data_IF_460753061173
#
_entry.id   IF_460753061173
#
_cell.length_a   1.000
_cell.length_b   1.000
_cell.length_c   1.000
_cell.angle_alpha   90.00
_cell.angle_beta   90.00
_cell.angle_gamma   90.00
#
_symmetry.space_group_name_H-M   'P 1'
#
loop_
_entity.id
_entity.type
_entity.pdbx_description
1 polymer ?
#
# COMPACT_ATOMS: atom_id res chain seq x y z
N UNK A 1 11.02 -29.28 61.60
CA UNK A 1 9.86 -29.60 60.54
C UNK A 1 9.24 -28.06 60.54
N UNK A 2 8.61 -27.14 61.50
CA UNK A 2 8.69 -25.86 61.30
C UNK A 2 9.49 -24.81 60.34
N UNK A 3 10.64 -24.65 60.60
CA UNK A 3 11.63 -23.63 60.02
C UNK A 3 11.23 -24.24 58.40
N UNK A 4 11.37 -25.58 58.21
CA UNK A 4 11.15 -26.04 56.68
C UNK A 4 9.33 -25.37 56.11
N UNK A 5 8.96 -25.54 56.94
CA UNK A 5 7.37 -25.01 56.28
C UNK A 5 7.42 -23.36 55.99
N UNK A 6 8.08 -22.51 57.11
CA UNK A 6 8.19 -21.09 56.81
C UNK A 6 9.33 -21.04 55.88
N UNK A 7 10.54 -21.63 55.14
CA UNK A 7 10.84 -22.02 54.19
C UNK A 7 10.33 -22.01 52.88
N UNK A 8 9.83 -22.59 52.70
CA UNK A 8 8.43 -23.33 51.64
C UNK A 8 6.91 -22.06 51.27
N UNK A 9 6.23 -21.84 52.13
CA UNK A 9 5.84 -20.69 52.64
C UNK A 9 6.28 -19.21 51.70
N UNK A 10 7.51 -18.79 52.25
CA UNK A 10 8.76 -17.76 51.75
C UNK A 10 8.41 -17.90 49.84
N UNK A 11 9.26 -19.09 49.58
CA UNK A 11 9.43 -19.33 48.73
C UNK A 11 8.17 -19.40 47.18
N UNK A 12 6.89 -20.17 47.74
CA UNK A 12 5.24 -20.31 47.19
C UNK A 12 5.03 -18.53 47.00
N UNK A 13 5.46 -17.48 48.03
CA UNK A 13 5.09 -16.01 48.20
C UNK A 13 6.33 -15.31 47.01
N UNK A 14 7.24 -15.30 47.10
CA UNK A 14 8.47 -15.16 45.87
C UNK A 14 7.64 -15.69 44.62
N UNK A 15 7.39 -16.66 44.48
CA UNK A 15 6.47 -17.51 42.88
C UNK A 15 5.93 -16.45 42.13
N UNK A 16 4.77 -15.73 42.89
CA UNK A 16 4.06 -14.89 42.39
C UNK A 16 4.28 -13.37 41.52
N UNK A 17 5.61 -13.13 42.09
CA UNK A 17 6.42 -12.11 41.25
C UNK A 17 7.00 -11.70 39.98
N UNK A 18 5.78 -12.26 39.15
CA UNK A 18 6.28 -12.26 37.41
C UNK A 18 6.97 -10.88 37.02
N UNK A 19 7.91 -10.68 36.29
CA UNK A 19 8.33 -9.77 35.44
C UNK A 19 7.88 -9.47 34.16
N UNK A 20 6.53 -9.34 34.32
CA UNK A 20 5.43 -8.95 33.25
C UNK A 20 5.93 -7.31 32.66
N UNK A 21 6.28 -6.35 33.41
CA UNK A 21 6.79 -5.03 33.16
C UNK A 21 7.61 -4.69 32.80
N UNK A 22 8.64 -5.72 32.61
CA UNK A 22 9.71 -5.64 32.18
C UNK A 22 9.97 -6.16 30.63
N UNK A 23 8.82 -6.74 29.67
CA UNK A 23 8.62 -7.21 28.55
C UNK A 23 7.65 -6.62 28.16
N UNK A 24 6.46 -5.68 28.67
CA UNK A 24 5.15 -4.30 28.79
C UNK A 24 5.57 -3.91 27.53
N UNK A 25 5.18 -3.91 26.58
CA UNK A 25 5.32 -2.80 25.33
C UNK A 25 6.17 -3.09 24.72
N UNK A 26 7.34 -4.14 24.80
CA UNK A 26 8.66 -4.24 23.69
C UNK A 26 8.39 -5.24 22.31
N UNK A 27 6.85 -5.10 22.37
CA UNK A 27 6.29 -5.55 21.32
C UNK A 27 5.28 -4.71 20.47
N UNK A 28 4.96 -3.58 20.85
CA UNK A 28 4.17 -2.68 20.57
C UNK A 28 5.11 -2.14 19.64
N UNK A 29 4.34 -1.75 18.30
CA UNK A 29 5.08 -1.56 17.09
C UNK A 29 4.97 0.08 16.81
N UNK A 30 5.19 1.00 17.30
CA UNK A 30 5.31 2.69 17.33
C UNK A 30 5.15 2.99 15.98
N UNK A 31 5.45 2.40 14.93
CA UNK A 31 5.22 2.43 13.63
C UNK A 31 3.97 1.58 13.18
N UNK A 32 3.06 0.98 14.03
CA UNK A 32 1.87 0.19 13.59
C UNK A 32 0.68 1.63 13.40
N UNK A 33 0.14 1.55 12.01
CA UNK A 33 -0.79 2.20 11.96
C UNK A 33 -2.11 2.13 12.66
N UNK A 34 -2.70 2.59 13.05
CA UNK A 34 -4.08 2.51 14.12
C UNK A 34 -4.67 3.80 14.53
N UNK A 35 -6.03 4.06 14.33
CA UNK A 35 -6.58 4.76 14.81
C UNK A 35 -5.95 6.03 15.93
N UNK A 36 -5.47 5.12 17.14
CA UNK A 36 -4.78 5.67 18.14
C UNK A 36 -3.32 6.51 17.75
N UNK A 37 -2.33 5.85 16.65
CA UNK A 37 -1.54 6.14 15.99
C UNK A 37 -1.36 7.05 14.59
N UNK A 38 -2.09 8.05 14.41
CA UNK A 38 -2.46 9.05 13.10
C UNK A 38 -1.28 9.29 12.32
N UNK A 39 0.06 10.05 13.16
CA UNK A 39 0.93 10.21 12.82
C UNK A 39 2.12 8.82 11.67
N UNK A 40 1.53 7.89 12.11
CA UNK A 40 1.98 6.82 11.60
C UNK A 40 1.44 6.81 9.84
N UNK A 41 0.17 7.22 10.29
CA UNK A 41 -0.84 6.89 8.64
C UNK A 41 -0.29 7.70 8.29
N UNK A 42 -0.19 9.11 8.37
CA UNK A 42 0.72 10.21 7.82
C UNK A 42 1.81 10.25 7.13
N UNK A 43 2.66 9.20 7.40
CA UNK A 43 4.12 8.93 6.93
C UNK A 43 3.79 7.65 5.80
N UNK A 44 2.91 6.79 5.95
CA UNK A 44 2.29 5.70 4.70
C UNK A 44 1.26 7.02 3.48
N UNK A 45 0.97 7.72 3.86
CA UNK A 45 0.26 8.73 2.79
C UNK A 45 1.75 9.26 1.78
N UNK A 46 2.42 9.90 2.12
CA UNK A 46 3.73 10.35 1.94
C UNK A 46 4.30 9.29 1.27
N UNK A 47 4.25 7.79 1.30
CA UNK A 47 4.90 6.87 0.37
C UNK A 47 4.07 6.66 -0.82
N UNK A 48 3.05 6.40 -0.44
CA UNK A 48 1.69 6.32 -1.25
C UNK A 48 1.88 7.35 -2.66
N UNK A 49 2.27 8.50 -2.21
CA UNK A 49 1.75 9.47 -3.34
C UNK A 49 3.04 9.48 -3.89
N UNK A 50 4.22 9.59 -3.41
CA UNK A 50 5.61 8.85 -3.67
C UNK A 50 5.42 8.27 -5.00
N UNK A 51 4.63 6.98 -4.26
CA UNK A 51 4.77 5.54 -5.50
C UNK A 51 4.06 6.29 -6.50
N UNK A 52 2.57 6.21 -6.23
CA UNK A 52 2.14 7.40 -7.41
C UNK A 52 2.77 8.21 -8.49
N UNK A 53 3.69 9.37 -7.95
CA UNK A 53 4.43 10.03 -8.51
C UNK A 53 5.30 9.61 -9.47
N UNK A 54 5.75 7.83 -8.93
CA UNK A 54 6.59 6.90 -10.23
C UNK A 54 5.75 6.53 -11.12
N UNK A 55 4.30 6.18 -10.90
CA UNK A 55 3.45 5.19 -11.88
C UNK A 55 2.91 6.75 -12.94
N UNK A 56 2.62 7.89 -12.33
CA UNK A 56 2.23 8.88 -13.58
C UNK A 56 3.01 9.60 -13.94
N UNK A 57 4.04 9.91 -13.55
CA UNK A 57 5.19 11.03 -14.28
C UNK A 57 6.54 10.19 -14.25
N UNK A 58 6.80 8.18 -14.38
CA UNK A 58 8.09 8.12 -14.43
C UNK A 58 8.33 7.39 -15.82
N UNK A 59 9.40 6.56 -15.37
CA UNK A 59 9.65 6.14 -16.80
C UNK A 59 8.66 5.82 -18.35
N UNK A 60 7.23 5.38 -17.88
CA UNK A 60 6.47 4.97 -19.04
C UNK A 60 5.88 6.17 -19.13
N UNK A 61 5.71 7.30 -18.31
CA UNK A 61 5.63 8.91 -19.45
C UNK A 61 6.12 9.12 -20.01
N UNK A 62 7.83 8.56 -19.99
CA UNK A 62 9.01 9.27 -20.50
C UNK A 62 8.97 8.41 -22.28
N UNK A 63 8.30 6.95 -21.98
CA UNK A 63 8.14 6.14 -23.03
C UNK A 63 7.20 6.82 -24.34
N UNK A 64 6.08 6.52 -23.28
CA UNK A 64 4.67 7.35 -23.65
C UNK A 64 5.00 8.60 -25.04
N UNK A 65 5.73 9.67 -24.49
CA UNK A 65 6.43 10.71 -24.70
C UNK A 65 6.95 10.20 -26.33
N UNK A 66 8.02 9.37 -26.11
CA UNK A 66 8.72 8.99 -27.18
C UNK A 66 7.81 8.55 -28.70
N UNK A 67 6.69 7.38 -28.09
CA UNK A 67 5.82 6.75 -28.88
C UNK A 67 4.89 7.96 -29.22
N UNK A 68 4.16 8.80 -28.66
CA UNK A 68 3.11 10.13 -29.38
C UNK A 68 4.19 11.16 -29.72
N UNK A 69 5.49 11.19 -30.17
CA UNK A 69 6.19 11.94 -30.81
C UNK A 69 6.45 13.15 -30.26
N UNK A 70 6.66 13.27 -28.65
CA UNK A 70 6.90 14.48 -27.95
C UNK A 70 8.23 14.79 -27.99
N UNK A 71 8.69 13.54 -27.84
CA UNK A 71 10.36 13.52 -27.28
C UNK A 71 10.68 11.94 -28.15
N UNK A 72 12.65 11.91 -28.32
CA UNK A 72 12.94 11.19 -29.28
C UNK A 72 14.50 10.44 -28.83
N UNK A 73 14.38 9.17 -28.69
CA UNK A 73 15.53 8.38 -28.25
C UNK A 73 16.40 8.37 -29.34
N UNK A 74 17.45 8.58 -28.96
CA UNK A 74 18.86 9.08 -29.84
C UNK A 74 19.71 8.24 -29.69
N UNK A 75 19.65 7.65 -28.35
CA UNK A 75 20.94 6.07 -27.96
C UNK A 75 20.88 5.63 -26.95
N UNK A 76 21.52 4.30 -27.15
CA UNK A 76 21.25 3.49 -26.01
C UNK A 76 19.92 2.70 -26.05
N UNK A 77 19.85 2.59 -24.37
CA UNK A 77 18.05 2.16 -23.98
C UNK A 77 17.30 2.91 -24.46
N UNK A 78 17.37 3.82 -24.80
CA UNK A 78 15.80 4.94 -25.44
C UNK A 78 15.59 4.71 -27.15
N UNK A 79 17.08 4.74 -27.73
CA UNK A 79 17.05 4.53 -29.06
C UNK A 79 16.31 3.18 -28.94
N UNK A 80 17.07 2.18 -28.24
CA UNK A 80 16.28 0.79 -28.66
C UNK A 80 14.53 0.85 -28.47
N UNK A 81 13.90 1.48 -27.16
CA UNK A 81 12.62 1.86 -26.57
C UNK A 81 11.57 2.86 -27.69
N UNK A 82 12.61 3.74 -28.18
CA UNK A 82 12.17 4.22 -29.82
C UNK A 82 11.18 3.91 -30.77
N UNK A 83 12.63 2.89 -30.98
CA UNK A 83 12.27 1.82 -32.28
C UNK A 83 11.85 0.56 -31.65
N UNK A 84 10.47 1.04 -30.68
CA UNK A 84 9.47 0.00 -30.38
C UNK A 84 10.13 -1.63 -29.69
N UNK A 85 11.72 -1.58 -29.62
CA UNK A 85 11.91 -2.59 -28.82
C UNK A 85 11.98 -2.63 -27.39
N UNK A 86 11.34 -2.77 -26.57
CA UNK A 86 10.56 -3.12 -25.23
C UNK A 86 10.91 -3.94 -24.80
N UNK A 87 11.08 -4.11 -23.22
CA UNK A 87 11.25 -5.74 -22.77
C UNK A 87 10.28 -5.75 -21.71
N UNK A 88 9.16 -6.32 -20.63
CA UNK A 88 8.55 -6.73 -20.23
C UNK A 88 9.53 -5.69 -18.45
N UNK A 89 10.72 -6.06 -18.31
CA UNK A 89 11.56 -5.47 -17.63
C UNK A 89 10.98 -3.82 -17.45
N UNK A 90 10.96 -3.42 -18.18
CA UNK A 90 10.37 -1.92 -17.96
C UNK A 90 9.73 -1.14 -17.55
N UNK A 91 8.45 -2.31 -17.43
CA UNK A 91 6.96 -2.37 -16.93
C UNK A 91 7.20 -2.34 -14.99
N UNK A 92 8.21 -3.28 -14.86
CA UNK A 92 7.98 -4.20 -13.75
C UNK A 92 7.93 -2.90 -12.50
N UNK A 93 8.32 -1.77 -12.79
CA UNK A 93 8.88 -0.89 -11.27
C UNK A 93 7.25 0.02 -11.24
N UNK A 94 6.38 0.44 -12.72
CA UNK A 94 5.18 0.54 -12.45
C UNK A 94 4.39 -0.35 -11.87
N UNK A 95 4.24 -1.74 -12.13
CA UNK A 95 3.52 -2.94 -11.55
C UNK A 95 3.48 -2.95 -10.38
N UNK A 96 4.32 -2.67 -9.62
CA UNK A 96 5.03 -2.63 -8.54
C UNK A 96 4.31 -1.88 -7.05
N UNK A 97 4.85 -0.73 -8.06
CA UNK A 97 4.35 0.98 -7.46
C UNK A 97 2.67 0.83 -7.40
N UNK A 98 2.16 0.53 -8.51
CA UNK A 98 0.66 0.56 -8.29
C UNK A 98 -0.04 -0.52 -7.39
N UNK A 99 0.77 -1.71 -7.57
CA UNK A 99 0.21 -2.87 -6.52
C UNK A 99 0.44 -2.91 -5.02
N UNK A 100 1.65 -2.57 -5.01
CA UNK A 100 2.55 -2.80 -3.58
C UNK A 100 2.52 -1.33 -2.87
N UNK A 101 2.88 -0.15 -3.52
CA UNK A 101 3.11 0.70 -2.91
C UNK A 101 2.18 1.76 -2.67
N UNK A 102 1.11 1.49 -3.36
CA UNK A 102 -0.30 2.21 -3.68
C UNK A 102 -1.76 1.29 -2.95
N UNK A 103 -1.95 0.47 -3.48
CA UNK A 103 -2.89 0.22 -3.65
C UNK A 103 -3.47 -0.91 -2.46
N UNK A 104 -1.95 -1.47 -2.00
CA UNK A 104 -2.13 -2.19 -0.56
C UNK A 104 -2.20 -1.13 0.61
N UNK A 105 -1.17 -0.24 0.21
CA UNK A 105 -0.81 0.77 1.03
C UNK A 105 -2.30 1.68 1.96
N UNK A 106 -2.71 1.76 0.86
CA UNK A 106 -4.56 2.72 0.74
C UNK A 106 -5.52 1.69 1.29
N UNK A 107 -5.78 0.92 1.03
CA UNK A 107 -6.43 0.06 1.62
C UNK A 107 -6.43 -0.79 2.93
N UNK A 108 -4.97 -0.63 3.65
CA UNK A 108 -4.43 -0.72 4.61
C UNK A 108 -4.85 0.49 6.02
N UNK A 109 -4.57 1.63 4.80
CA UNK A 109 -5.08 2.70 5.82
C UNK A 109 -5.97 2.78 6.26
N UNK A 110 -6.83 2.53 5.12
CA UNK A 110 -8.66 3.00 5.10
C UNK A 110 -9.40 1.73 6.08
N UNK A 111 -8.61 0.63 6.09
CA UNK A 111 -9.21 0.05 7.06
C UNK A 111 -8.63 0.28 8.76
N UNK A 112 -7.04 -0.05 8.84
CA UNK A 112 -6.86 0.11 10.50
C UNK A 112 -7.14 1.50 10.95
N UNK A 113 -7.05 3.12 10.03
CA UNK A 113 -7.99 4.31 10.62
C UNK A 113 -9.13 4.24 11.02
N UNK A 114 -10.16 3.13 10.61
CA UNK A 114 -11.86 3.83 10.04
C UNK A 114 -12.39 4.00 10.96
N UNK A 115 -12.14 3.98 12.34
CA UNK A 115 -12.66 4.62 14.14
C UNK A 115 -11.97 6.06 13.74
N UNK A 116 -11.01 6.32 13.23
CA UNK A 116 -10.35 7.84 13.41
C UNK A 116 -11.37 9.47 12.90
N UNK A 117 -11.82 10.20 13.65
CA UNK A 117 -12.77 10.80 13.03
C UNK A 117 -11.69 12.32 12.06
N UNK A 118 -10.79 11.86 11.92
CA UNK A 118 -9.44 12.22 10.61
C UNK A 118 -8.97 11.58 9.87
N UNK A 119 -9.60 10.35 9.92
CA UNK A 119 -9.60 9.59 8.73
C UNK A 119 -10.04 9.44 7.48
N UNK A 120 -11.39 10.14 7.78
CA UNK A 120 -12.40 10.59 6.48
C UNK A 120 -11.95 10.95 5.26
N UNK A 121 -10.71 12.48 5.44
CA UNK A 121 -10.16 12.83 4.90
C UNK A 121 -8.93 12.07 3.46
N UNK A 122 -8.57 11.62 4.76
CA UNK A 122 -6.89 10.61 4.01
C UNK A 122 -7.42 9.41 3.15
N UNK A 123 -9.04 8.74 3.91
CA UNK A 123 -9.72 7.45 3.23
C UNK A 123 -9.67 8.11 1.91
N UNK A 124 -10.90 9.62 1.86
CA UNK A 124 -10.81 10.00 0.32
C UNK A 124 -9.34 10.45 -0.89
N UNK A 125 -8.54 11.16 -0.34
CA UNK A 125 -7.22 10.89 -0.67
C UNK A 125 -7.04 9.22 -1.56
N UNK A 126 -6.50 8.60 -0.96
CA UNK A 126 -6.04 7.52 -0.65
C UNK A 126 -6.71 6.47 -1.92
N UNK A 127 -8.64 6.78 -1.87
CA UNK A 127 -9.23 6.00 -2.96
C UNK A 127 -9.10 6.35 -4.31
N UNK A 128 -8.77 8.46 -4.47
CA UNK A 128 -8.32 9.11 -5.48
C UNK A 128 -7.38 8.48 -5.95
N UNK A 129 -6.34 8.18 -5.14
CA UNK A 129 -4.72 7.81 -5.37
C UNK A 129 -4.89 6.60 -5.88
N UNK A 130 -5.61 5.65 -5.45
CA UNK A 130 -5.28 3.98 -5.69
C UNK A 130 -6.60 3.83 -7.58
N UNK A 131 -7.12 5.05 -7.78
CA UNK A 131 -8.49 4.91 -8.62
C UNK A 131 -6.97 5.49 -10.15
N UNK A 132 -6.55 6.66 -9.44
CA UNK A 132 -5.61 6.84 -10.56
C UNK A 132 -4.40 6.27 -10.87
N UNK A 133 -4.18 5.49 -9.95
CA UNK A 133 -3.01 4.06 -10.10
C UNK A 133 -3.52 2.86 -11.10
N UNK A 134 -4.36 2.44 -10.46
CA UNK A 134 -5.28 1.39 -11.35
C UNK A 134 -5.66 1.51 -12.76
N UNK A 135 -5.92 2.85 -13.00
CA UNK A 135 -6.85 3.32 -13.68
C UNK A 135 -5.80 3.63 -14.66
N UNK A 136 -4.24 3.84 -14.82
CA UNK A 136 -3.00 3.88 -15.29
C UNK A 136 -2.82 2.67 -15.68
N UNK A 137 -2.57 1.41 -14.62
CA UNK A 137 -2.21 0.36 -15.29
C UNK A 137 -3.22 -0.30 -16.25
N UNK A 138 -4.73 -0.66 -15.90
CA UNK A 138 -5.48 -0.72 -16.81
C UNK A 138 -5.64 -0.25 -18.17
N UNK A 139 -5.15 1.26 -18.43
CA UNK A 139 -4.94 1.77 -19.26
C UNK A 139 -3.91 1.46 -20.15
N UNK A 140 -2.75 0.53 -19.92
CA UNK A 140 -1.75 0.55 -20.26
C UNK A 140 -1.58 -1.13 -20.51
N UNK A 141 -2.09 -1.63 -20.10
CA UNK A 141 -1.73 -3.26 -20.14
C UNK A 141 -3.39 -4.00 -20.65
N UNK A 142 -4.57 -3.12 -20.60
CA UNK A 142 -5.69 -3.58 -20.57
C UNK A 142 -6.44 -4.20 -19.31
N UNK A 143 -6.70 -5.62 -19.11
CA UNK A 143 -6.84 -6.48 -18.34
C UNK A 143 -6.10 -6.61 -17.41
N UNK A 144 -6.36 -6.54 -15.77
CA UNK A 144 -5.78 -6.27 -15.00
C UNK A 144 -6.36 -7.15 -13.80
N UNK A 145 -5.33 -7.41 -12.42
CA UNK A 145 -6.19 -7.80 -11.10
C UNK A 145 -6.57 -6.69 -10.41
N UNK A 146 -7.66 -6.96 -10.10
CA UNK A 146 -8.55 -5.44 -9.43
C UNK A 146 -9.62 -5.89 -8.13
N UNK A 147 -10.27 -6.72 -8.10
CA UNK A 147 -11.49 -7.06 -7.32
C UNK A 147 -10.75 -7.95 -6.39
N UNK A 148 -9.81 -8.95 -6.68
CA UNK A 148 -9.55 -9.34 -5.78
C UNK A 148 -8.33 -9.22 -4.63
N UNK A 149 -7.46 -7.83 -5.40
CA UNK A 149 -6.67 -7.81 -4.75
C UNK A 149 -6.36 -6.73 -3.08
N UNK A 150 -5.32 -7.31 -2.53
CA UNK A 150 -5.19 -6.80 -1.37
C UNK A 150 -6.18 -7.76 -0.04
N UNK A 151 -7.03 -8.80 -0.89
CA UNK A 151 -7.15 -9.70 0.02
C UNK A 151 -6.07 -10.50 0.42
N UNK A 152 -5.40 -11.11 1.77
CA UNK A 152 -4.79 -11.97 2.13
C UNK A 152 -4.76 -13.68 1.68
N UNK A 153 -6.49 -13.51 1.36
CA UNK A 153 -6.83 -15.09 1.35
C UNK A 153 -6.65 -15.57 -0.09
N UNK A 154 -6.80 -14.56 -1.13
CA UNK A 154 -6.62 -14.57 -2.19
C UNK A 154 -5.01 -14.92 -2.77
N UNK A 155 -3.98 -16.00 -3.01
CA UNK A 155 -2.62 -16.22 -3.59
C UNK A 155 -2.72 -15.43 -5.22
N UNK A 156 -3.68 -15.85 -6.04
CA UNK A 156 -3.49 -15.85 -7.64
C UNK A 156 -4.72 -14.67 -7.53
N UNK A 157 -4.82 -13.30 -7.41
CA UNK A 157 -6.11 -12.62 -8.04
C UNK A 157 -5.75 -12.58 -9.56
N UNK A 158 -7.81 -13.03 -9.89
CA UNK A 158 -8.26 -12.99 -11.52
C UNK A 158 -8.21 -11.53 -12.23
N UNK A 159 -7.58 -11.67 -13.77
CA UNK A 159 -7.24 -10.38 -14.23
C UNK A 159 -8.97 -9.79 -14.31
N UNK A 160 -9.29 -8.60 -14.39
CA UNK A 160 -10.70 -8.02 -14.49
C UNK A 160 -10.40 -7.24 -15.87
N UNK A 161 -11.43 -7.63 -16.34
CA UNK A 161 -11.99 -6.38 -17.47
C UNK A 161 -11.57 -5.26 -17.54
N UNK A 162 -10.47 -4.34 -18.37
CA UNK A 162 -10.28 -3.12 -18.53
C UNK A 162 -11.73 -2.43 -18.08
N UNK A 163 -12.35 -2.56 -18.43
CA UNK A 163 -13.63 -1.51 -18.63
C UNK A 163 -14.58 -1.54 -17.54
N UNK A 164 -14.15 -3.13 -16.26
CA UNK A 164 -14.70 -3.20 -15.27
C UNK A 164 -13.67 -2.76 -14.34
N UNK A 165 -12.87 -2.53 -14.76
CA UNK A 165 -11.62 -1.88 -13.27
C UNK A 165 -11.63 -0.16 -13.81
N UNK A 166 -12.25 -0.01 -15.00
CA UNK A 166 -12.21 1.86 -15.37
C UNK A 166 -13.32 1.98 -14.35
N UNK A 167 -14.75 1.27 -14.89
CA UNK A 167 -15.82 1.77 -13.97
C UNK A 167 -15.77 1.46 -12.65
N UNK A 168 -15.02 0.86 -11.67
CA UNK A 168 -14.82 0.73 -10.45
C UNK A 168 -13.83 1.89 -10.00
N UNK A 169 -13.13 2.53 -10.55
CA UNK A 169 -12.38 3.74 -10.37
C UNK A 169 -12.97 4.93 -10.37
N UNK A 170 -14.04 4.94 -11.13
CA UNK A 170 -15.08 5.34 -11.36
C UNK A 170 -16.15 5.83 -10.04
N UNK A 171 -16.52 4.72 -9.50
CA UNK A 171 -16.95 4.81 -8.09
C UNK A 171 -15.77 5.12 -6.60
N UNK A 172 -14.58 4.80 -6.56
CA UNK A 172 -13.79 5.70 -5.79
C UNK A 172 -13.69 6.95 -5.97
N UNK A 173 -13.55 7.88 -7.46
CA UNK A 173 -13.55 8.96 -7.81
C UNK A 173 -14.97 9.73 -6.72
N UNK A 174 -16.02 8.96 -7.21
CA UNK A 174 -17.79 9.78 -7.28
C UNK A 174 -17.51 9.72 -5.30
N UNK A 175 -17.44 8.37 -4.31
CA UNK A 175 -17.67 8.82 -3.49
C UNK A 175 -16.94 9.43 -2.17
N UNK A 176 -16.26 9.71 -2.20
CA UNK A 176 -15.20 11.15 -1.40
C UNK A 176 -15.73 12.31 -1.88
N UNK A 177 -16.48 12.77 -2.98
CA UNK A 177 -17.06 14.20 -3.16
C UNK A 177 -18.80 14.08 -2.83
N UNK A 178 -19.43 13.22 -2.18
CA UNK A 178 -20.85 13.43 -1.41
C UNK A 178 -21.33 13.52 -0.08
N UNK A 179 -20.11 13.61 0.37
CA UNK A 179 -20.20 13.42 1.89
C UNK A 179 -19.12 14.39 1.94
#
# INVERSE_FOLDING_TARGET
>A
MKTFKYIFLTLLFFSTIGCEGLVEDINDNPNQISSDNFDAGVLLLKGIELANVSVQVGHQTRIGGMWSGQTIGISLLYKSIYEYNLSAEETDNIWQNAYQGIVKQARTMIKQTETSPKAAQYSGIVKVIEANAIGTIASLFGDVPYSQISDDAVDDPVFDGQKAVLQACRLLWMKPLLN
#
